data_IF_305998073127
#
_entry.id   IF_305998073127
#
_cell.length_a   1.000
_cell.length_b   1.000
_cell.length_c   1.000
_cell.angle_alpha   90.00
_cell.angle_beta   90.00
_cell.angle_gamma   90.00
#
_symmetry.space_group_name_H-M   'P 1'
#
loop_
_entity.id
_entity.type
_entity.pdbx_description
1 polymer ?
#
# COMPACT_ATOMS: atom_id res chain seq x y z
N UNK A 1 8.87 -64.09 -40.38
CA UNK A 1 7.96 -64.06 -39.52
C UNK A 1 7.86 -63.46 -38.41
N UNK A 2 7.49 -62.53 -38.69
CA UNK A 2 7.10 -61.29 -36.79
C UNK A 2 5.75 -60.72 -37.21
N UNK A 3 4.66 -60.97 -36.83
CA UNK A 3 3.58 -60.28 -36.83
C UNK A 3 3.23 -59.87 -35.74
N UNK A 4 3.17 -58.71 -35.63
CA UNK A 4 2.94 -58.49 -33.66
C UNK A 4 2.03 -57.28 -33.66
N UNK A 5 0.24 -57.60 -33.25
CA UNK A 5 -0.42 -56.78 -32.46
C UNK A 5 -0.56 -55.29 -32.10
N UNK A 6 -1.51 -54.62 -32.90
CA UNK A 6 -2.00 -53.24 -32.76
C UNK A 6 -3.57 -53.34 -32.55
N UNK A 7 -3.76 -53.96 -31.20
CA UNK A 7 -5.21 -53.68 -31.30
C UNK A 7 -5.68 -52.83 -29.85
N UNK A 8 -4.40 -52.46 -29.26
CA UNK A 8 -4.78 -52.64 -27.73
C UNK A 8 -4.61 -50.64 -27.40
N UNK A 9 -4.47 -49.84 -28.42
CA UNK A 9 -4.29 -48.95 -28.46
C UNK A 9 -6.03 -48.04 -27.95
N UNK A 10 -6.95 -48.53 -28.92
CA UNK A 10 -7.90 -48.21 -29.28
C UNK A 10 -9.11 -48.18 -27.74
N UNK A 11 -9.11 -49.03 -27.04
CA UNK A 11 -9.80 -49.27 -25.86
C UNK A 11 -9.86 -47.65 -24.39
N UNK A 12 -8.56 -47.51 -24.56
CA UNK A 12 -8.21 -46.67 -23.26
C UNK A 12 -8.86 -45.32 -24.18
N UNK A 13 -9.06 -45.01 -25.42
CA UNK A 13 -9.45 -43.51 -25.67
C UNK A 13 -10.92 -43.69 -25.35
N UNK A 14 -11.93 -44.41 -25.36
CA UNK A 14 -13.33 -44.52 -24.98
C UNK A 14 -13.68 -44.32 -23.75
N UNK A 15 -12.98 -44.50 -22.65
CA UNK A 15 -12.83 -44.55 -21.29
C UNK A 15 -12.85 -42.92 -20.66
N UNK A 16 -11.83 -42.49 -21.04
CA UNK A 16 -11.57 -41.07 -20.95
C UNK A 16 -12.75 -40.17 -21.46
N UNK A 17 -13.69 -40.69 -22.60
CA UNK A 17 -14.72 -39.65 -23.29
C UNK A 17 -15.63 -40.03 -21.93
N UNK A 18 -16.01 -41.03 -21.65
CA UNK A 18 -17.05 -41.14 -20.45
C UNK A 18 -17.10 -40.85 -19.18
N UNK A 19 -15.11 -40.65 -18.50
CA UNK A 19 -15.35 -39.89 -17.86
C UNK A 19 -15.42 -38.32 -17.32
N UNK A 20 -15.42 -37.92 -18.70
CA UNK A 20 -15.23 -36.66 -18.75
C UNK A 20 -16.77 -35.97 -18.81
N UNK A 21 -17.57 -36.76 -19.56
CA UNK A 21 -18.91 -36.40 -19.72
C UNK A 21 -19.82 -36.31 -18.22
N UNK A 22 -19.34 -37.47 -17.33
CA UNK A 22 -19.99 -37.60 -16.04
C UNK A 22 -19.64 -36.55 -14.78
N UNK A 23 -18.35 -36.22 -14.66
CA UNK A 23 -18.03 -34.83 -13.98
C UNK A 23 -18.72 -33.32 -14.43
N UNK A 24 -18.82 -33.61 -16.18
CA UNK A 24 -19.48 -32.37 -16.50
C UNK A 24 -21.01 -32.33 -16.01
N UNK A 25 -21.52 -33.01 -15.77
CA UNK A 25 -23.26 -33.13 -15.49
C UNK A 25 -23.64 -32.78 -13.80
N UNK A 26 -22.34 -33.78 -13.08
CA UNK A 26 -22.20 -33.29 -12.01
C UNK A 26 -22.12 -31.81 -11.44
N UNK A 27 -20.74 -31.40 -12.05
CA UNK A 27 -20.70 -29.57 -11.94
C UNK A 27 -22.03 -28.95 -12.05
N UNK A 28 -22.84 -29.46 -13.66
CA UNK A 28 -24.00 -28.67 -13.58
C UNK A 28 -24.89 -28.85 -12.40
N UNK A 29 -25.26 -30.14 -12.00
CA UNK A 29 -26.19 -29.82 -10.36
C UNK A 29 -26.15 -29.38 -9.49
N UNK A 30 -24.22 -28.96 -9.15
CA UNK A 30 -23.86 -28.62 -8.17
C UNK A 30 -24.14 -27.02 -8.22
N UNK A 31 -23.67 -26.44 -9.70
CA UNK A 31 -23.93 -24.97 -10.01
C UNK A 31 -25.39 -24.66 -9.97
N UNK A 32 -26.24 -25.20 -10.28
CA UNK A 32 -27.87 -25.22 -9.94
C UNK A 32 -28.08 -25.00 -8.65
N UNK A 33 -27.24 -25.47 -7.87
CA UNK A 33 -28.11 -25.40 -6.19
C UNK A 33 -28.17 -23.84 -5.84
N UNK A 34 -26.44 -23.06 -6.53
CA UNK A 34 -26.42 -21.60 -5.77
C UNK A 34 -27.72 -20.64 -6.45
N UNK A 35 -28.32 -21.54 -7.51
CA UNK A 35 -29.65 -20.11 -7.65
C UNK A 35 -30.68 -20.45 -6.81
N UNK A 36 -30.54 -21.04 -5.53
CA UNK A 36 -31.42 -20.80 -4.46
C UNK A 36 -30.92 -20.20 -3.45
N UNK A 37 -29.21 -19.47 -3.41
CA UNK A 37 -29.42 -18.39 -2.52
C UNK A 37 -29.76 -17.27 -3.47
N UNK A 38 -30.70 -16.49 -2.75
CA UNK A 38 -31.26 -15.08 -2.49
C UNK A 38 -29.42 -14.37 -2.93
N UNK A 39 -29.64 -13.76 -4.09
CA UNK A 39 -28.12 -12.68 -4.00
C UNK A 39 -28.16 -11.83 -3.21
N UNK A 40 -28.96 -11.25 -1.96
CA UNK A 40 -28.60 -10.30 -1.08
C UNK A 40 -28.02 -11.44 -0.11
N UNK A 41 -28.39 -12.81 0.29
CA UNK A 41 -27.73 -13.34 1.18
C UNK A 41 -26.31 -13.40 0.84
N UNK A 42 -26.12 -13.53 -0.43
CA UNK A 42 -24.37 -14.23 -1.21
C UNK A 42 -23.67 -12.73 -0.85
N UNK A 43 -25.26 -11.56 -1.35
CA UNK A 43 -24.22 -10.16 -1.57
C UNK A 43 -23.45 -9.76 0.20
N UNK A 44 -24.49 -10.27 1.25
CA UNK A 44 -23.69 -10.24 2.77
C UNK A 44 -22.98 -10.59 3.06
N UNK A 45 -22.65 -12.07 2.66
CA UNK A 45 -21.43 -13.27 3.09
C UNK A 45 -20.40 -12.41 2.53
N UNK A 46 -20.50 -11.94 1.37
CA UNK A 46 -19.55 -11.59 0.85
C UNK A 46 -18.74 -10.64 0.87
N UNK A 47 -20.08 -9.03 1.95
CA UNK A 47 -19.33 -8.20 2.84
C UNK A 47 -18.90 -8.24 3.90
N UNK A 48 -18.75 -9.49 4.84
CA UNK A 48 -17.82 -9.93 5.69
C UNK A 48 -16.56 -10.34 5.38
N UNK A 49 -15.91 -10.70 3.85
CA UNK A 49 -14.84 -11.34 3.41
C UNK A 49 -13.65 -9.93 3.17
N UNK A 50 -12.16 -10.20 3.83
CA UNK A 50 -11.52 -9.62 3.22
C UNK A 50 -11.24 -9.26 2.20
N UNK A 51 -10.01 -8.57 1.29
CA UNK A 51 -9.47 -8.33 0.12
C UNK A 51 -8.99 -9.16 -0.53
N UNK A 52 -8.20 -9.75 0.66
CA UNK A 52 -7.63 -10.99 0.13
C UNK A 52 -8.32 -12.76 -0.93
N UNK A 53 -9.40 -12.89 0.21
CA UNK A 53 -10.84 -13.62 0.21
C UNK A 53 -11.32 -13.19 -0.41
N UNK A 54 -11.67 -12.08 -1.24
CA UNK A 54 -12.30 -11.81 -2.22
C UNK A 54 -11.71 -11.69 -3.65
N UNK A 55 -10.71 -10.78 -3.48
CA UNK A 55 -9.85 -11.48 -4.76
C UNK A 55 -9.66 -12.90 -5.45
N UNK A 56 -9.09 -13.71 -4.38
CA UNK A 56 -9.20 -15.16 -4.63
C UNK A 56 -10.50 -16.19 -5.14
N UNK A 57 -11.91 -15.47 -4.50
CA UNK A 57 -13.15 -16.08 -4.63
C UNK A 57 -13.50 -15.18 -6.21
N UNK A 58 -12.88 -14.20 -7.07
CA UNK A 58 -13.44 -13.38 -7.92
C UNK A 58 -12.30 -14.20 -9.19
N UNK A 59 -11.56 -15.08 -8.61
CA UNK A 59 -10.67 -15.61 -9.68
C UNK A 59 -11.10 -16.86 -9.97
N UNK A 60 -12.13 -18.08 -9.13
CA UNK A 60 -12.17 -18.80 -8.31
C UNK A 60 -13.65 -19.40 -9.62
N UNK A 61 -14.52 -18.26 -9.44
CA UNK A 61 -16.29 -18.71 -9.79
C UNK A 61 -16.35 -17.20 -11.33
N UNK A 62 -16.62 -17.10 -11.57
CA UNK A 62 -17.26 -16.19 -12.57
C UNK A 62 -18.44 -15.37 -12.31
N UNK A 63 -19.69 -16.40 -11.63
CA UNK A 63 -20.59 -15.99 -11.16
C UNK A 63 -20.28 -14.65 -9.71
N UNK A 64 -19.35 -14.90 -9.43
CA UNK A 64 -19.30 -14.97 -7.82
C UNK A 64 -18.72 -12.83 -8.15
N UNK A 65 -17.65 -13.30 -9.47
CA UNK A 65 -17.12 -12.47 -9.73
C UNK A 65 -18.18 -11.13 -10.34
N UNK A 66 -18.92 -11.70 -11.10
CA UNK A 66 -19.77 -10.68 -11.67
C UNK A 66 -20.51 -10.42 -10.93
N UNK A 67 -21.38 -10.80 -9.52
CA UNK A 67 -21.98 -10.47 -8.67
C UNK A 67 -20.84 -9.12 -7.90
N UNK A 68 -19.54 -9.18 -7.43
CA UNK A 68 -18.80 -8.63 -7.04
C UNK A 68 -18.42 -7.23 -8.22
N UNK A 69 -18.28 -7.20 -9.17
CA UNK A 69 -18.36 -6.27 -10.23
C UNK A 69 -19.43 -5.50 -11.01
N UNK A 70 -20.59 -6.73 -10.88
CA UNK A 70 -22.09 -5.62 -11.22
C UNK A 70 -22.62 -5.31 -9.90
N UNK A 71 -22.39 -5.50 -8.82
CA UNK A 71 -22.83 -4.74 -7.42
C UNK A 71 -22.13 -3.42 -6.76
N UNK A 72 -21.60 -2.92 -7.92
CA UNK A 72 -20.77 -1.66 -7.45
C UNK A 72 -21.35 -0.65 -7.28
N UNK A 73 -23.03 -0.77 -7.65
CA UNK A 73 -23.58 0.72 -7.75
C UNK A 73 -24.66 0.36 -7.14
N UNK A 74 -24.74 -1.15 -6.15
CA UNK A 74 -25.70 -1.56 -5.25
C UNK A 74 -25.88 -1.17 -3.98
N UNK A 75 -26.96 -0.54 -3.57
CA UNK A 75 -26.97 -0.17 -1.76
C UNK A 75 -27.03 -1.71 -1.05
N UNK A 76 -25.51 -1.67 -0.41
CA UNK A 76 -25.27 -3.26 0.11
C UNK A 76 -24.36 -3.27 0.12
N UNK A 77 -23.25 -3.52 -0.88
CA UNK A 77 -22.24 -4.41 -1.29
C UNK A 77 -21.56 -3.08 -0.40
N UNK A 78 -20.96 -3.17 0.68
CA UNK A 78 -20.11 -2.25 1.35
C UNK A 78 -18.33 -2.96 1.15
N UNK A 79 -18.16 -3.72 0.44
CA UNK A 79 -16.52 -4.39 0.03
C UNK A 79 -16.33 -4.68 -1.58
N UNK A 80 -16.18 -3.44 -1.93
CA UNK A 80 -15.59 -3.33 -3.43
C UNK A 80 -14.41 -4.05 -3.35
N UNK A 81 -13.60 -5.00 -4.37
CA UNK A 81 -12.32 -5.08 -4.15
C UNK A 81 -11.50 -3.81 -4.88
N UNK A 82 -10.47 -3.37 -4.37
CA UNK A 82 -9.56 -2.73 -4.62
C UNK A 82 -8.78 -3.16 -5.38
N UNK A 83 -8.57 -2.64 -6.90
CA UNK A 83 -6.91 -3.47 -7.62
C UNK A 83 -5.92 -2.81 -6.94
N UNK A 84 -5.04 -3.93 -6.57
CA UNK A 84 -3.61 -3.93 -5.78
C UNK A 84 -2.52 -3.43 -6.86
N UNK A 85 -2.04 -2.31 -7.67
CA UNK A 85 -0.53 -2.79 -8.40
C UNK A 85 0.93 -3.13 -7.43
N UNK A 86 0.46 -4.62 -7.46
CA UNK A 86 1.95 -4.85 -6.57
C UNK A 86 3.00 -4.79 -7.46
N UNK A 87 4.57 -4.29 -6.56
CA UNK A 87 6.05 -3.86 -7.51
C UNK A 87 6.90 -4.69 -6.14
N UNK A 88 7.58 -5.41 -6.87
CA UNK A 88 8.46 -5.93 -6.27
C UNK A 88 9.73 -6.12 -7.01
N UNK A 89 11.05 -5.86 -6.58
CA UNK A 89 12.12 -6.26 -6.73
C UNK A 89 12.87 -6.11 -8.07
N UNK A 90 13.10 -4.99 -8.28
CA UNK A 90 13.51 -4.01 -9.36
C UNK A 90 14.40 -2.82 -8.57
N UNK A 91 15.61 -1.91 -9.43
CA UNK A 91 16.56 -1.07 -8.97
C UNK A 91 15.18 0.23 -9.47
N UNK A 92 15.09 0.84 -8.73
CA UNK A 92 14.39 2.42 -9.09
C UNK A 92 14.60 3.25 -10.32
N UNK A 93 15.93 3.06 -10.86
CA UNK A 93 15.55 3.20 -12.12
C UNK A 93 14.56 2.40 -12.99
N UNK A 94 15.09 1.08 -13.26
CA UNK A 94 14.65 -0.10 -14.29
C UNK A 94 12.68 0.13 -13.95
N UNK A 95 12.28 0.68 -12.14
CA UNK A 95 11.01 0.50 -12.04
C UNK A 95 10.44 1.99 -12.89
N UNK A 96 10.96 2.70 -12.86
CA UNK A 96 10.62 4.42 -13.89
C UNK A 96 10.75 4.39 -14.93
N UNK A 97 12.19 3.27 -15.96
CA UNK A 97 11.50 2.95 -16.85
C UNK A 97 10.59 2.38 -17.81
N UNK A 98 10.44 1.15 -16.64
CA UNK A 98 8.98 0.73 -16.51
C UNK A 98 8.32 1.00 -16.79
N UNK A 99 7.94 1.75 -15.95
CA UNK A 99 6.67 2.44 -16.44
C UNK A 99 6.60 3.80 -16.97
N UNK A 100 7.51 4.30 -17.60
CA UNK A 100 7.65 5.61 -18.23
C UNK A 100 7.23 4.72 -19.85
N UNK A 101 7.79 3.28 -19.71
CA UNK A 101 7.29 2.46 -21.06
C UNK A 101 5.79 1.87 -21.21
N UNK A 102 5.46 2.24 -19.90
CA UNK A 102 3.39 0.92 -19.87
C UNK A 102 3.06 2.54 -20.43
N UNK A 103 3.53 3.93 -19.65
CA UNK A 103 2.78 5.31 -19.87
C UNK A 103 2.80 5.56 -21.38
N UNK A 104 4.01 5.54 -22.20
CA UNK A 104 3.74 5.73 -23.79
C UNK A 104 2.59 4.89 -24.17
N UNK A 105 2.05 3.60 -23.78
CA UNK A 105 1.26 2.82 -24.80
C UNK A 105 0.07 3.07 -23.93
N UNK A 106 -0.76 3.82 -24.08
CA UNK A 106 -1.90 4.57 -24.30
C UNK A 106 -3.28 3.22 -23.94
N UNK A 107 -3.61 1.96 -23.86
CA UNK A 107 -3.92 1.29 -23.55
C UNK A 107 -3.54 0.59 -22.11
N UNK A 108 -2.27 0.52 -21.83
CA UNK A 108 -1.34 -0.16 -20.73
C UNK A 108 -1.88 1.40 -19.45
N UNK A 109 -1.50 2.28 -20.04
CA UNK A 109 -1.36 3.88 -19.29
C UNK A 109 -2.88 3.85 -18.56
N UNK A 110 -4.47 3.61 -19.65
CA UNK A 110 -5.46 2.85 -18.99
C UNK A 110 -6.02 2.38 -18.11
N UNK A 111 -5.56 0.96 -18.45
CA UNK A 111 -5.47 -0.16 -17.19
C UNK A 111 -4.77 0.21 -15.97
N UNK A 112 -3.49 0.96 -16.03
CA UNK A 112 -2.86 1.51 -14.95
C UNK A 112 -3.45 2.27 -14.25
N UNK A 113 -4.59 3.12 -14.76
CA UNK A 113 -5.38 4.26 -13.98
C UNK A 113 -6.41 3.84 -13.33
N UNK A 114 -6.85 2.16 -13.94
CA UNK A 114 -7.88 1.41 -12.95
C UNK A 114 -7.09 0.73 -11.14
N UNK A 115 -6.02 0.82 -11.04
CA UNK A 115 -5.36 0.49 -9.90
C UNK A 115 -5.81 1.66 -8.42
N UNK A 116 -6.22 1.22 -7.29
CA UNK A 116 -6.13 2.48 -6.09
C UNK A 116 -5.20 2.27 -5.66
N UNK A 117 -4.85 1.12 -5.57
CA UNK A 117 -3.81 0.39 -4.30
C UNK A 117 -2.48 0.67 -4.99
N UNK A 118 -1.10 0.96 -4.71
CA UNK A 118 -0.10 0.71 -4.96
C UNK A 118 0.54 -0.11 -3.70
N UNK A 119 1.09 -1.32 -3.47
CA UNK A 119 2.46 -1.61 -3.08
C UNK A 119 3.64 -2.36 -3.49
N UNK A 120 4.75 -2.15 -2.76
CA UNK A 120 5.77 -2.19 -2.97
C UNK A 120 5.92 -3.43 -1.73
N UNK A 121 6.49 -4.48 -2.63
CA UNK A 121 7.16 -6.01 -1.84
C UNK A 121 8.41 -5.56 -1.75
N UNK A 122 9.46 -5.82 -0.94
CA UNK A 122 10.75 -6.33 -0.59
C UNK A 122 11.26 -4.41 -0.86
N UNK A 123 11.20 -3.74 -0.61
CA UNK A 123 11.30 -2.53 -0.68
C UNK A 123 12.76 -2.28 -0.91
N UNK A 124 13.26 -2.78 0.17
CA UNK A 124 14.94 -2.69 0.30
C UNK A 124 15.38 -3.34 -1.12
N UNK A 125 15.20 -3.69 -1.86
CA UNK A 125 15.63 -3.96 -3.28
C UNK A 125 15.96 -2.92 -4.00
N UNK A 126 15.07 -1.81 -3.72
CA UNK A 126 15.40 -0.37 -4.60
C UNK A 126 16.32 0.41 -4.04
N UNK A 127 17.92 -0.61 -4.06
CA UNK A 127 18.43 0.57 -3.82
C UNK A 127 18.66 1.93 -4.99
N UNK A 128 19.44 3.08 -4.48
CA UNK A 128 19.35 3.98 -5.06
C UNK A 128 21.34 4.20 -5.74
N UNK A 129 21.02 3.85 -7.09
CA UNK A 129 22.60 4.15 -7.68
C UNK A 129 22.78 5.94 -7.53
N UNK A 130 23.89 6.29 -6.76
CA UNK A 130 23.90 7.33 -6.17
C UNK A 130 23.59 9.00 -7.28
N UNK A 131 23.49 8.33 -8.75
CA UNK A 131 23.80 9.24 -9.73
C UNK A 131 22.19 9.70 -10.65
N UNK A 132 21.60 9.34 -9.68
CA UNK A 132 19.94 8.78 -10.69
C UNK A 132 18.67 10.23 -10.27
N UNK A 133 19.16 11.05 -9.11
CA UNK A 133 18.04 11.70 -8.55
C UNK A 133 17.46 12.95 -10.08
N UNK A 134 18.16 13.35 -10.32
CA UNK A 134 17.25 14.71 -11.60
C UNK A 134 16.98 13.05 -13.12
N UNK A 135 17.72 12.55 -13.06
CA UNK A 135 17.45 11.54 -13.82
C UNK A 135 16.03 10.39 -13.80
N UNK A 136 15.55 10.41 -12.83
CA UNK A 136 14.59 9.67 -11.84
C UNK A 136 13.44 10.33 -12.17
N UNK A 137 13.70 11.88 -11.94
CA UNK A 137 12.59 12.90 -11.78
C UNK A 137 12.25 13.45 -13.39
N UNK A 138 13.01 13.41 -14.38
CA UNK A 138 12.99 13.72 -15.67
C UNK A 138 12.30 12.47 -16.06
N UNK A 139 12.62 11.24 -16.25
CA UNK A 139 11.70 9.92 -16.72
C UNK A 139 10.57 9.99 -16.23
N UNK A 140 10.24 10.43 -15.21
CA UNK A 140 9.08 10.30 -14.37
C UNK A 140 7.81 11.14 -14.53
N UNK A 141 8.69 12.61 -15.09
CA UNK A 141 7.61 14.02 -15.22
C UNK A 141 6.54 13.75 -15.97
N UNK A 142 6.33 13.24 -17.13
CA UNK A 142 4.92 12.66 -17.83
C UNK A 142 4.20 11.45 -17.27
N UNK A 143 4.69 10.61 -16.14
CA UNK A 143 4.19 9.75 -15.83
C UNK A 143 3.18 10.04 -14.20
N UNK A 144 1.55 9.78 -14.62
CA UNK A 144 1.04 10.35 -13.23
C UNK A 144 0.01 9.41 -13.47
N UNK A 145 0.17 8.69 -12.34
CA UNK A 145 -1.30 7.39 -11.89
C UNK A 145 -2.08 8.15 -11.07
N UNK A 146 -2.74 8.67 -11.62
CA UNK A 146 -4.37 9.42 -10.76
C UNK A 146 -5.35 8.79 -10.17
N UNK A 147 -5.10 7.34 -10.58
CA UNK A 147 -6.11 6.19 -10.31
C UNK A 147 -5.56 5.60 -8.75
N UNK A 148 -4.35 5.95 -8.12
CA UNK A 148 -3.66 5.89 -7.36
C UNK A 148 -3.71 6.50 -6.12
N UNK A 149 -4.70 6.16 -5.32
CA UNK A 149 -5.11 6.82 -3.61
C UNK A 149 -4.02 6.07 -2.73
N UNK A 150 -3.63 5.20 -2.75
CA UNK A 150 -3.12 4.52 -1.28
C UNK A 150 -2.09 3.98 -2.14
N UNK A 151 -1.27 4.41 -1.10
CA UNK A 151 0.60 3.90 -1.54
C UNK A 151 1.36 2.82 0.14
N UNK A 152 1.15 1.85 -0.16
CA UNK A 152 2.38 1.55 0.85
C UNK A 152 3.87 0.22 0.56
N UNK A 153 4.33 1.24 1.10
CA UNK A 153 5.91 1.22 1.51
C UNK A 153 6.18 -0.21 2.32
N UNK A 154 6.13 -1.39 2.28
CA UNK A 154 6.52 -2.25 3.16
C UNK A 154 8.03 -2.59 3.10
N UNK A 155 8.73 -2.78 3.78
CA UNK A 155 9.68 -3.34 3.64
C UNK A 155 10.01 -4.61 4.76
N UNK A 156 10.02 -6.40 4.38
CA UNK A 156 10.21 -7.47 5.31
C UNK A 156 11.76 -7.05 6.26
N UNK A 157 12.42 -6.32 5.66
CA UNK A 157 14.04 -6.22 6.18
C UNK A 157 14.15 -4.94 6.82
N UNK A 158 14.30 -4.92 8.21
CA UNK A 158 14.78 -4.06 8.49
C UNK A 158 16.31 -3.52 8.26
N UNK A 159 16.94 -4.06 7.82
CA UNK A 159 18.56 -3.46 7.51
C UNK A 159 18.71 -2.88 5.87
N UNK A 160 17.82 -2.71 5.35
CA UNK A 160 17.99 -2.38 4.22
C UNK A 160 17.46 -0.89 3.60
N UNK A 161 17.95 0.21 3.43
CA UNK A 161 17.80 1.27 3.17
C UNK A 161 16.69 1.54 1.35
N UNK A 162 15.80 1.96 1.25
CA UNK A 162 15.03 2.41 0.01
C UNK A 162 15.92 3.50 -0.22
N UNK A 163 16.07 3.67 -1.65
CA UNK A 163 16.75 4.86 -2.01
C UNK A 163 16.04 5.88 -1.94
N UNK A 164 16.65 7.04 -1.89
CA UNK A 164 15.75 8.45 -1.51
C UNK A 164 15.46 8.72 -2.59
N UNK A 165 16.03 8.17 -3.49
CA UNK A 165 16.39 8.69 -4.92
C UNK A 165 14.25 8.57 -5.84
N UNK A 166 13.97 6.84 -5.41
CA UNK A 166 12.98 6.34 -5.45
C UNK A 166 11.56 7.73 -4.46
N UNK A 167 11.47 7.28 -3.32
CA UNK A 167 10.73 8.00 -2.32
C UNK A 167 10.36 9.25 -2.21
N UNK A 168 11.57 10.53 -3.33
CA UNK A 168 11.52 11.59 -4.00
C UNK A 168 10.50 11.74 -4.57
N UNK A 169 10.70 10.63 -5.91
CA UNK A 169 10.08 10.75 -6.69
C UNK A 169 8.30 10.30 -7.49
N UNK A 170 8.32 9.15 -6.06
CA UNK A 170 6.76 8.64 -5.90
C UNK A 170 5.93 9.84 -5.67
N UNK A 171 6.09 11.28 -5.06
CA UNK A 171 5.21 12.06 -5.19
C UNK A 171 4.49 12.62 -6.23
N UNK A 172 5.28 12.78 -7.27
CA UNK A 172 4.87 13.31 -8.73
C UNK A 172 4.15 12.46 -9.32
N UNK A 173 4.53 11.06 -8.88
CA UNK A 173 3.63 10.00 -9.91
C UNK A 173 2.57 9.64 -9.63
N UNK A 174 2.09 10.03 -7.76
CA UNK A 174 1.08 9.57 -7.61
C UNK A 174 0.68 10.99 -6.70
N UNK A 175 0.29 11.92 -7.75
CA UNK A 175 -1.00 13.47 -7.72
C UNK A 175 -1.81 13.48 -6.39
N UNK A 176 -2.61 12.64 -6.22
CA UNK A 176 -3.85 12.52 -5.68
C UNK A 176 -3.57 11.59 -4.41
N UNK A 177 -2.44 11.17 -4.10
CA UNK A 177 -2.40 10.07 -3.05
C UNK A 177 -3.30 10.63 -1.80
N UNK A 178 -3.53 9.98 -0.75
CA UNK A 178 -5.03 10.02 0.17
C UNK A 178 -4.40 9.21 1.09
N UNK A 179 -3.48 8.01 1.24
CA UNK A 179 -3.24 7.17 2.27
C UNK A 179 -1.68 6.79 2.19
N UNK A 180 -0.72 7.15 2.74
CA UNK A 180 0.41 7.29 2.60
C UNK A 180 1.27 6.22 4.05
N UNK A 181 1.71 4.65 3.88
CA UNK A 181 2.16 4.15 4.86
C UNK A 181 3.52 4.10 4.70
N UNK A 182 4.46 4.23 5.25
CA UNK A 182 5.82 4.17 4.92
C UNK A 182 6.36 3.02 6.34
N UNK A 183 5.43 2.60 7.13
CA UNK A 183 6.15 1.27 8.53
C UNK A 183 7.25 0.39 7.83
N UNK A 184 8.28 0.53 8.69
CA UNK A 184 9.27 -0.47 8.74
C UNK A 184 10.39 0.18 7.29
N UNK A 185 10.19 1.50 6.83
CA UNK A 185 10.77 1.86 6.19
C UNK A 185 12.04 2.38 6.45
N UNK A 186 13.10 2.52 6.24
CA UNK A 186 14.69 3.08 6.45
C UNK A 186 14.86 3.98 5.77
N UNK A 187 15.02 5.32 5.56
CA UNK A 187 15.43 6.03 4.73
C UNK A 187 16.63 7.34 5.51
N UNK A 188 17.72 7.90 4.74
CA UNK A 188 18.33 9.25 5.21
C UNK A 188 18.06 10.17 5.13
N UNK A 189 16.62 10.38 4.89
CA UNK A 189 16.14 11.39 4.29
C UNK A 189 15.35 12.19 4.68
N UNK A 190 15.42 13.31 5.97
CA UNK A 190 14.77 14.25 6.66
C UNK A 190 13.05 14.83 5.98
N UNK A 191 13.32 14.33 4.51
CA UNK A 191 12.37 15.58 3.57
C UNK A 191 11.11 14.78 2.70
N UNK A 192 11.15 13.42 3.15
CA UNK A 192 10.09 12.57 2.47
C UNK A 192 8.86 12.70 2.68
N UNK A 193 8.67 12.53 4.15
CA UNK A 193 7.18 13.10 4.65
C UNK A 193 6.74 14.40 3.97
N UNK A 194 7.71 15.37 3.99
CA UNK A 194 7.73 17.07 3.19
C UNK A 194 7.04 16.86 2.15
N UNK A 195 7.93 15.68 1.05
CA UNK A 195 8.19 16.04 -0.09
C UNK A 195 6.30 15.50 -0.44
N UNK A 196 5.63 14.45 0.03
CA UNK A 196 4.54 13.89 -0.07
C UNK A 196 3.62 15.29 0.56
N UNK A 197 3.64 15.73 1.77
CA UNK A 197 2.76 16.70 2.02
C UNK A 197 2.35 17.78 1.11
N UNK A 198 3.96 18.31 0.27
CA UNK A 198 3.85 19.05 -0.77
C UNK A 198 3.23 19.23 -2.01
N UNK A 199 3.02 17.91 -2.08
CA UNK A 199 3.23 17.04 -3.71
C UNK A 199 1.26 16.58 -3.82
N UNK A 200 1.40 15.85 -2.76
CA UNK A 200 0.14 15.21 -2.72
C UNK A 200 -1.11 16.27 -1.69
N UNK A 201 -1.89 16.99 -2.73
CA UNK A 201 -2.68 18.06 -1.71
C UNK A 201 -3.85 17.11 -1.11
N UNK A 202 -3.95 15.81 -1.47
CA UNK A 202 -5.20 14.75 -1.19
C UNK A 202 -5.13 14.18 0.51
N UNK A 203 -3.62 14.09 0.44
CA UNK A 203 -2.95 13.13 1.91
C UNK A 203 -3.82 13.29 3.13
N UNK A 204 -5.11 12.84 3.00
CA UNK A 204 -5.91 12.91 4.72
C UNK A 204 -4.96 11.59 5.04
N UNK A 205 -4.17 10.28 5.20
CA UNK A 205 -3.37 9.44 5.84
C UNK A 205 -2.11 9.41 5.94
N UNK A 206 -1.41 9.41 7.24
CA UNK A 206 -0.42 8.81 6.87
C UNK A 206 0.37 7.95 7.53
N UNK A 207 0.48 7.18 8.10
CA UNK A 207 1.07 5.78 8.61
C UNK A 207 3.00 5.83 8.65
N UNK A 208 3.90 5.83 9.77
CA UNK A 208 4.91 5.36 10.09
C UNK A 208 5.48 4.60 11.13
N UNK A 209 5.14 3.41 11.07
CA UNK A 209 5.55 3.10 12.31
C UNK A 209 6.78 2.08 12.12
N UNK A 210 7.73 1.92 13.31
CA UNK A 210 8.81 1.73 13.39
C UNK A 210 10.20 2.44 12.10
N UNK A 211 9.57 3.82 12.55
CA UNK A 211 10.66 4.11 11.44
C UNK A 211 12.08 4.37 12.21
N UNK A 212 13.31 4.41 11.37
CA UNK A 212 14.04 4.52 12.10
C UNK A 212 14.86 5.81 11.66
N UNK A 213 14.08 6.59 10.86
CA UNK A 213 14.52 8.12 10.55
C UNK A 213 13.97 8.96 11.17
N UNK A 214 14.98 10.35 10.67
CA UNK A 214 14.88 11.46 11.13
C UNK A 214 13.54 12.45 10.94
N UNK A 215 12.52 11.61 11.74
CA UNK A 215 11.11 12.56 11.65
C UNK A 215 11.51 13.90 11.83
N UNK A 216 12.25 14.71 10.77
CA UNK A 216 12.99 16.23 10.84
C UNK A 216 11.22 16.78 10.23
N UNK A 217 10.11 17.23 11.01
CA UNK A 217 9.15 17.60 10.61
C UNK A 217 9.68 18.77 10.46
N UNK A 218 9.90 19.83 9.55
CA UNK A 218 9.93 21.19 9.61
C UNK A 218 8.28 21.24 10.14
N UNK A 219 8.13 22.92 10.85
CA UNK A 219 7.33 23.42 11.35
C UNK A 219 6.35 23.85 10.56
N UNK A 220 7.21 24.36 9.18
CA UNK A 220 6.92 24.58 7.83
C UNK A 220 5.96 23.94 7.00
N UNK A 221 6.79 22.25 7.19
CA UNK A 221 5.72 21.30 6.04
C UNK A 221 4.53 21.00 6.10
N UNK A 222 4.01 21.07 7.60
CA UNK A 222 2.53 20.44 8.29
C UNK A 222 1.62 21.41 7.93
N UNK A 223 1.64 23.02 7.88
CA UNK A 223 1.23 24.13 7.08
C UNK A 223 0.61 23.65 5.69
N UNK A 224 0.85 22.66 4.98
CA UNK A 224 0.52 22.27 3.81
C UNK A 224 -0.11 21.07 3.66
N UNK A 225 -0.09 20.46 4.48
CA UNK A 225 -0.86 19.20 4.15
C UNK A 225 -2.53 19.61 5.11
N UNK A 226 -3.41 20.54 4.19
CA UNK A 226 -4.47 20.85 4.76
C UNK A 226 -5.56 20.12 4.63
N UNK A 227 -5.53 19.01 4.25
CA UNK A 227 -6.56 17.88 4.59
C UNK A 227 -5.71 16.80 5.45
N UNK A 228 -4.82 16.88 6.18
CA UNK A 228 -4.53 15.50 6.88
C UNK A 228 -5.53 15.49 8.04
N UNK A 229 -6.05 14.45 8.03
CA UNK A 229 -7.14 13.81 8.80
C UNK A 229 -6.73 12.57 10.03
N UNK A 230 -5.38 12.00 9.65
CA UNK A 230 -5.16 11.05 10.44
C UNK A 230 -3.56 10.26 10.56
N UNK A 231 -2.83 10.66 11.85
CA UNK A 231 -1.51 10.45 11.46
C UNK A 231 -0.89 9.17 12.41
N UNK A 232 -0.70 8.35 11.77
CA UNK A 232 -0.04 7.08 13.11
C UNK A 232 1.57 7.56 13.02
N UNK A 233 2.09 7.42 13.91
CA UNK A 233 3.65 7.48 14.06
C UNK A 233 4.14 7.18 15.56
N UNK A 234 4.47 5.67 15.20
CA UNK A 234 5.13 4.92 16.36
C UNK A 234 6.05 4.20 16.77
N UNK A 235 7.01 3.63 17.47
CA UNK A 235 8.31 3.31 17.87
C UNK A 235 9.20 3.90 16.90
N UNK A 236 9.27 5.35 16.72
CA UNK A 236 10.10 5.88 16.63
C UNK A 236 11.65 5.61 16.88
N UNK A 237 12.84 5.26 15.89
CA UNK A 237 13.77 4.79 16.67
C UNK A 237 14.77 6.27 16.30
N UNK A 238 15.30 7.05 16.95
CA UNK A 238 16.14 8.03 16.59
C UNK A 238 17.51 7.84 16.82
N UNK A 239 18.31 8.06 15.47
CA UNK A 239 19.93 7.39 16.03
C UNK A 239 20.16 8.77 15.77
N UNK A 240 20.97 9.43 16.86
CA UNK A 240 22.61 10.84 17.01
C UNK A 240 23.23 9.84 16.15
N UNK A 241 23.91 10.73 15.09
CA UNK A 241 25.02 10.35 15.00
C UNK A 241 26.07 11.67 15.99
N UNK A 242 26.27 11.42 16.68
CA UNK A 242 26.82 12.54 17.37
C UNK A 242 28.15 12.22 17.13
N UNK A 243 29.36 12.86 16.64
CA UNK A 243 30.63 12.24 16.10
C UNK A 243 31.52 12.39 17.39
N UNK A 244 31.02 12.27 18.52
CA UNK A 244 31.67 12.20 19.97
C UNK A 244 31.55 11.05 20.95
N UNK A 245 32.59 10.83 20.85
CA UNK A 245 32.89 9.38 21.98
C UNK A 245 32.40 9.21 23.57
N UNK A 246 31.49 10.42 23.89
CA UNK A 246 30.65 10.08 25.04
C UNK A 246 29.92 9.80 25.50
N UNK A 247 29.85 8.79 26.37
CA UNK A 247 28.87 7.77 26.93
C UNK A 247 28.03 8.21 27.89
N UNK A 248 27.77 9.08 27.41
CA UNK A 248 25.91 9.66 28.23
C UNK A 248 24.88 8.93 28.07
N UNK A 249 23.78 9.04 29.14
CA UNK A 249 22.88 8.03 28.89
C UNK A 249 21.83 8.51 27.49
N UNK A 250 22.57 7.85 26.56
CA UNK A 250 21.79 8.22 25.27
C UNK A 250 20.24 8.07 24.81
N UNK A 251 19.67 7.00 25.64
CA UNK A 251 18.36 6.72 25.70
C UNK A 251 17.41 7.94 26.19
N UNK A 252 17.62 8.46 27.96
CA UNK A 252 16.96 9.56 28.16
C UNK A 252 16.69 10.61 27.08
N UNK A 253 17.90 10.78 26.37
CA UNK A 253 18.42 12.43 25.80
C UNK A 253 17.22 11.95 24.72
N UNK A 254 17.21 10.87 23.58
CA UNK A 254 16.49 10.43 22.65
C UNK A 254 15.03 10.34 23.18
N UNK A 255 14.42 9.86 24.36
CA UNK A 255 13.44 10.20 24.73
C UNK A 255 12.36 11.53 24.58
N UNK A 256 13.33 12.07 25.17
CA UNK A 256 12.69 13.45 25.71
C UNK A 256 13.02 14.10 24.09
N UNK A 257 13.74 14.13 22.80
CA UNK A 257 14.14 14.68 21.97
C UNK A 257 12.35 14.20 20.88
N UNK A 258 12.45 12.65 21.03
CA UNK A 258 10.85 12.07 20.63
C UNK A 258 9.78 12.82 20.74
N UNK A 259 9.71 13.31 22.24
CA UNK A 259 8.79 13.91 22.71
C UNK A 259 8.68 15.19 22.78
N UNK A 260 9.29 15.94 22.30
CA UNK A 260 9.67 16.87 21.73
C UNK A 260 9.13 17.17 20.51
N UNK A 261 9.64 16.67 19.77
CA UNK A 261 9.13 16.37 18.33
C UNK A 261 8.03 16.68 17.91
N UNK A 262 7.13 15.02 18.62
CA UNK A 262 5.75 14.74 18.48
C UNK A 262 5.03 15.85 18.93
N UNK A 263 5.17 16.12 19.98
CA UNK A 263 4.16 17.53 20.84
C UNK A 263 4.12 18.71 20.02
N UNK A 264 5.40 19.16 19.05
CA UNK A 264 5.71 20.67 17.98
C UNK A 264 4.86 19.78 17.38
N UNK A 265 4.90 18.63 16.45
CA UNK A 265 3.81 18.27 15.54
C UNK A 265 2.68 18.48 15.60
N UNK A 266 1.95 17.77 16.95
CA UNK A 266 0.42 17.88 17.31
C UNK A 266 0.10 19.43 17.58
N UNK A 267 0.74 20.31 17.94
CA UNK A 267 1.12 21.73 18.35
C UNK A 267 0.52 22.45 17.10
N UNK A 268 1.34 21.78 15.69
CA UNK A 268 1.43 22.56 14.48
C UNK A 268 0.28 21.83 13.50
N UNK A 269 -0.24 20.92 13.82
CA UNK A 269 -1.31 20.02 13.02
C UNK A 269 -2.12 21.00 12.30
N UNK A 270 -2.39 20.73 11.19
CA UNK A 270 -3.96 21.31 10.79
C UNK A 270 -4.71 21.14 11.77
N UNK A 271 -5.66 22.31 11.49
CA UNK A 271 -7.50 21.82 12.26
C UNK A 271 -8.16 20.83 11.72
N UNK A 272 -7.90 20.53 10.69
CA UNK A 272 -8.45 18.85 9.78
C UNK A 272 -7.85 17.86 10.64
N UNK A 273 -6.78 17.83 11.30
CA UNK A 273 -6.38 16.61 11.69
C UNK A 273 -6.94 16.07 13.25
N UNK A 274 -7.56 15.17 13.06
CA UNK A 274 -8.65 14.78 14.33
C UNK A 274 -8.03 13.83 14.81
N UNK A 275 -7.48 12.80 14.35
CA UNK A 275 -6.48 11.74 15.03
C UNK A 275 -5.29 11.46 14.67
N UNK A 276 -4.91 11.17 16.02
CA UNK A 276 -3.19 11.52 16.29
C UNK A 276 -2.83 9.72 17.43
N UNK A 277 -2.01 8.81 16.64
CA UNK A 277 -1.48 7.99 17.26
C UNK A 277 0.17 8.36 17.16
N UNK A 278 0.44 7.81 18.39
CA UNK A 278 1.89 7.87 18.08
C UNK A 278 2.34 7.51 20.07
N UNK A 279 3.61 7.19 20.64
CA UNK A 279 3.95 7.01 21.85
C UNK A 279 4.36 8.01 22.68
N UNK A 280 3.44 9.21 22.73
CA UNK A 280 3.22 10.33 23.93
C UNK A 280 3.01 9.61 25.13
N UNK A 281 4.01 10.15 25.91
CA UNK A 281 4.29 9.93 27.57
C UNK A 281 2.50 10.67 27.99
N UNK A 282 1.92 9.78 28.63
CA UNK A 282 0.31 9.96 29.40
C UNK A 282 0.36 11.70 29.80
N UNK A 283 1.27 12.02 30.67
CA UNK A 283 1.30 13.40 30.90
C UNK A 283 1.66 14.65 29.75
N UNK A 284 2.22 14.38 28.57
CA UNK A 284 2.08 15.05 27.15
C UNK A 284 0.51 15.45 26.61
N UNK A 285 -0.10 13.59 26.68
CA UNK A 285 -0.85 14.11 25.95
C UNK A 285 -1.77 14.63 26.98
N UNK A 286 -2.34 14.11 27.68
CA UNK A 286 -3.11 15.03 28.92
C UNK A 286 -3.09 16.79 29.05
N UNK A 287 -1.48 17.38 28.63
CA UNK A 287 -0.86 18.73 28.46
C UNK A 287 -1.41 18.81 26.65
N UNK A 288 -1.42 17.92 25.67
CA UNK A 288 -1.89 18.24 24.54
C UNK A 288 -3.59 18.37 24.35
N UNK A 289 -4.10 17.41 24.92
CA UNK A 289 -5.61 17.14 24.75
C UNK A 289 -6.16 18.52 25.58
N UNK A 290 -5.59 19.68 26.17
CA UNK A 290 -6.11 20.84 26.76
C UNK A 290 -5.44 21.78 25.91
N UNK A 291 -4.68 21.75 25.06
CA UNK A 291 -3.99 22.71 24.40
C UNK A 291 -4.88 22.27 22.54
N UNK A 292 -5.20 21.28 22.20
CA UNK A 292 -5.86 20.93 20.76
C UNK A 292 -7.01 19.50 21.17
N UNK A 293 -7.94 20.02 21.94
CA UNK A 293 -9.17 19.25 22.16
C UNK A 293 -9.88 18.73 21.09
N UNK A 294 -9.36 18.76 19.70
CA UNK A 294 -10.10 18.47 18.78
C UNK A 294 -9.37 17.21 18.25
N UNK A 295 -8.15 16.73 18.74
CA UNK A 295 -7.15 15.58 18.62
C UNK A 295 -7.44 14.87 19.31
N UNK A 296 -7.90 13.67 18.62
CA UNK A 296 -7.92 11.94 19.90
C UNK A 296 -6.33 11.64 19.51
N UNK A 297 -5.63 11.99 20.91
CA UNK A 297 -4.64 11.68 20.97
C UNK A 297 -4.70 9.74 21.59
N UNK A 298 -3.96 9.31 20.62
CA UNK A 298 -3.98 7.59 21.20
C UNK A 298 -2.79 7.03 21.11
N UNK A 299 -2.39 5.98 21.62
CA UNK A 299 -1.16 5.51 22.18
C UNK A 299 -1.03 3.39 20.99
#
# INVERSE_FOLDING_TARGET
MRRANTNNKNNRNRNRNRNRRRTRRQKIAIASKWDLLQTPIIIEVISWLDQESLMNLSLVSKQLHDIIATTNDEPGNKNKIRPVFEVSGCSALKFCQNLQKYFLNKETKNKLQRYQIMRFKDSSKFQGDQQSKNKLREMVKNVQMNGITSLYLSSSSSRFMIGNDLLLTLPNIFPKLQELDLSNVRNNGPLILEQFLNTCPLLEKVTSNNDWNHFRISSCSIFVARVLERVSIRNMNWKFYFRGDDDYDEEDQKLIFIQDALIKFVRNAPPTLHWFRSDLTPDNMTMLRMERPGIELLN
#
